data_IF_480020767234
#
_entry.id   IF_480020767234
#
_cell.length_a   1.000
_cell.length_b   1.000
_cell.length_c   1.000
_cell.angle_alpha   90.00
_cell.angle_beta   90.00
_cell.angle_gamma   90.00
#
_symmetry.space_group_name_H-M   'P 1'
#
loop_
_entity.id
_entity.type
_entity.pdbx_description
1 polymer ?
#
# COMPACT_ATOMS: atom_id res chain seq x y z
N UNK A 1 -7.47 24.11 -22.65
CA UNK A 1 -7.64 22.93 -23.00
C UNK A 1 -8.06 22.45 -21.14
N UNK A 2 -9.06 21.30 -21.10
CA UNK A 2 -9.13 20.60 -20.08
C UNK A 2 -8.36 19.72 -19.44
N UNK A 3 -7.74 19.66 -18.62
CA UNK A 3 -7.26 18.68 -17.75
C UNK A 3 -7.44 17.36 -18.08
N UNK A 4 -7.05 16.08 -18.41
CA UNK A 4 -7.57 15.29 -18.29
C UNK A 4 -7.66 14.36 -16.46
N UNK A 5 -8.46 13.79 -16.20
CA UNK A 5 -8.78 13.56 -15.13
C UNK A 5 -8.43 11.72 -14.65
N UNK A 6 -7.65 11.77 -13.94
CA UNK A 6 -6.91 10.26 -13.31
C UNK A 6 -7.29 9.62 -12.20
N UNK A 7 -7.74 8.40 -12.58
CA UNK A 7 -7.61 7.52 -10.89
C UNK A 7 -6.72 6.90 -11.29
N UNK A 8 -5.89 6.34 -9.90
CA UNK A 8 -4.71 5.65 -9.66
C UNK A 8 -5.08 4.74 -8.72
N UNK A 9 -5.34 3.52 -8.66
CA UNK A 9 -5.43 2.76 -7.79
C UNK A 9 -4.80 1.19 -7.56
N UNK A 10 -4.00 0.61 -6.36
CA UNK A 10 -3.10 -0.41 -6.48
C UNK A 10 -3.94 -1.81 -5.35
N UNK A 11 -4.40 -2.54 -5.36
CA UNK A 11 -4.44 -3.91 -5.27
C UNK A 11 -3.15 -4.70 -4.84
N UNK A 12 -3.08 -4.52 -3.41
CA UNK A 12 -2.22 -4.92 -2.28
C UNK A 12 -2.76 -6.32 -1.97
N UNK A 13 -2.29 -7.86 -2.55
CA UNK A 13 -2.34 -8.98 -2.09
C UNK A 13 -1.08 -9.33 -1.76
N UNK A 14 -1.16 -10.11 -0.12
CA UNK A 14 -0.29 -11.06 0.15
C UNK A 14 -0.39 -12.67 0.13
N UNK A 15 -1.82 -12.54 -0.38
CA UNK A 15 -2.54 -14.08 -0.19
C UNK A 15 -2.32 -14.74 -2.09
N UNK A 16 -1.01 -13.95 -2.16
CA UNK A 16 -0.49 -14.96 -3.77
C UNK A 16 -0.13 -15.63 -3.84
N UNK A 17 -0.64 -16.79 -4.28
CA UNK A 17 -0.30 -18.15 -4.66
C UNK A 17 1.17 -18.58 -5.05
N UNK A 18 1.98 -17.70 -5.00
CA UNK A 18 3.05 -17.83 -5.65
C UNK A 18 4.39 -17.17 -4.46
N UNK A 19 3.40 -16.56 -3.43
CA UNK A 19 4.31 -15.89 -2.51
C UNK A 19 4.69 -17.00 -1.20
N UNK A 20 5.82 -17.72 -1.19
CA UNK A 20 5.90 -17.75 0.36
C UNK A 20 5.57 -17.35 1.65
N UNK A 21 4.93 -17.92 2.38
CA UNK A 21 5.21 -16.93 3.67
C UNK A 21 6.57 -16.21 4.10
N UNK A 22 7.48 -17.11 3.79
CA UNK A 22 8.51 -16.51 4.39
C UNK A 22 9.34 -15.16 3.64
N UNK A 23 8.65 -14.85 2.11
CA UNK A 23 8.52 -14.01 1.66
C UNK A 23 8.04 -12.56 1.45
N UNK A 24 6.73 -12.78 2.41
CA UNK A 24 5.90 -11.84 2.72
C UNK A 24 6.94 -10.36 3.24
N UNK A 25 7.80 -10.69 3.97
CA UNK A 25 8.35 -9.25 4.23
C UNK A 25 9.05 -8.86 3.37
N UNK A 26 9.67 -9.86 2.56
CA UNK A 26 10.37 -9.19 1.36
C UNK A 26 9.36 -8.42 0.35
N UNK A 27 8.04 -8.98 0.16
CA UNK A 27 6.83 -7.83 -0.64
C UNK A 27 7.15 -7.26 0.13
N UNK A 28 6.58 -6.75 1.59
CA UNK A 28 6.03 -5.63 2.50
C UNK A 28 7.20 -4.34 2.04
N UNK A 29 8.42 -4.72 2.53
CA UNK A 29 9.72 -4.26 2.16
C UNK A 29 10.22 -3.43 0.59
N UNK A 30 9.83 -4.48 -0.09
CA UNK A 30 10.24 -4.33 -1.54
C UNK A 30 8.83 -3.50 -2.52
N UNK A 31 7.96 -3.53 -1.98
CA UNK A 31 6.84 -3.52 -3.14
C UNK A 31 5.75 -2.28 -1.82
N UNK A 32 5.44 -2.16 -0.85
CA UNK A 32 4.37 -2.13 -0.40
C UNK A 32 4.69 -0.69 0.48
N UNK A 33 6.05 -0.94 0.94
CA UNK A 33 6.41 0.74 2.30
C UNK A 33 7.31 1.53 0.72
N UNK A 34 7.73 0.93 -0.15
CA UNK A 34 8.11 2.25 -1.21
C UNK A 34 6.85 2.95 -1.96
N UNK A 35 5.58 2.07 -2.14
CA UNK A 35 4.62 2.74 -2.86
C UNK A 35 4.15 3.71 -2.01
N UNK A 36 4.05 3.42 -0.90
CA UNK A 36 3.31 4.73 0.46
C UNK A 36 4.86 5.62 0.21
N UNK A 37 5.40 5.68 -0.06
CA UNK A 37 6.89 6.77 0.22
C UNK A 37 6.66 7.23 -1.48
N UNK A 38 6.52 6.82 -2.28
CA UNK A 38 6.13 7.08 -3.63
C UNK A 38 4.64 8.43 -3.62
N UNK A 39 3.80 8.06 -2.66
CA UNK A 39 2.65 8.68 -2.63
C UNK A 39 2.46 10.02 -1.83
N UNK A 40 3.17 9.47 -0.77
CA UNK A 40 4.00 10.43 0.06
C UNK A 40 4.96 12.07 -0.81
N UNK A 41 6.03 11.40 -1.31
CA UNK A 41 7.17 11.91 -2.09
C UNK A 41 6.19 12.78 -3.17
N UNK A 42 5.79 12.71 -3.92
CA UNK A 42 4.82 12.85 -5.53
C UNK A 42 3.60 13.94 -4.63
N UNK A 43 2.87 13.72 -3.75
CA UNK A 43 1.48 14.09 -3.30
C UNK A 43 0.59 13.77 -4.22
N UNK A 44 0.36 12.64 -4.62
CA UNK A 44 -0.14 11.92 -5.83
C UNK A 44 -1.48 11.42 -5.08
N UNK A 45 -2.87 11.99 -5.13
CA UNK A 45 -4.11 10.54 -4.48
C UNK A 45 -4.00 9.68 -5.02
N UNK A 46 -4.18 8.54 -4.70
CA UNK A 46 -3.41 7.11 -4.93
C UNK A 46 -4.90 6.31 -4.05
N UNK A 47 -5.96 5.44 -4.38
CA UNK A 47 -6.34 4.41 -3.68
C UNK A 47 -5.73 3.04 -3.59
N UNK A 48 -5.90 2.65 -2.26
CA UNK A 48 -5.27 1.57 -1.93
C UNK A 48 -6.22 0.25 -1.29
N UNK A 49 -6.10 -0.63 -2.02
CA UNK A 49 -7.33 -1.94 -1.87
C UNK A 49 -6.11 -3.22 -1.04
N UNK A 50 -6.99 -3.63 -0.23
CA UNK A 50 -5.98 -4.75 0.82
C UNK A 50 -7.33 -5.63 1.32
N UNK A 51 -6.78 -6.43 0.90
CA UNK A 51 -7.97 -7.89 0.98
C UNK A 51 -7.81 -7.93 2.88
N UNK A 52 -8.62 -8.67 4.10
CA UNK A 52 -8.89 -9.00 4.94
C UNK A 52 -7.58 -10.03 5.62
N UNK A 53 -7.05 -10.50 4.61
CA UNK A 53 -6.02 -11.50 5.27
C UNK A 53 -4.69 -10.53 5.04
N UNK A 54 -4.87 -9.91 3.99
CA UNK A 54 -3.18 -8.59 4.04
C UNK A 54 -3.07 -7.99 4.99
N UNK A 55 -4.20 -7.75 5.40
CA UNK A 55 -4.07 -6.23 6.36
C UNK A 55 -3.61 -6.97 8.32
N UNK A 56 -3.95 -8.26 8.41
CA UNK A 56 -4.10 -8.94 9.23
C UNK A 56 -2.33 -9.63 9.08
N UNK A 57 -1.85 -9.76 8.09
CA UNK A 57 -0.37 -10.19 8.01
C UNK A 57 0.38 -8.88 7.77
N UNK A 58 -0.19 -7.79 7.52
CA UNK A 58 0.39 -6.62 7.54
C UNK A 58 0.40 -6.27 8.98
N UNK A 59 -1.02 -6.34 9.87
CA UNK A 59 -0.39 -6.09 11.13
C UNK A 59 0.53 -6.86 11.95
N UNK A 60 0.73 -7.96 11.33
CA UNK A 60 1.47 -8.92 12.51
C UNK A 60 3.58 -8.72 11.63
N UNK A 61 3.24 -8.48 10.35
CA UNK A 61 4.72 -8.26 10.04
C UNK A 61 5.77 -6.92 9.52
N UNK A 62 4.60 -5.60 9.68
CA UNK A 62 4.72 -4.64 9.64
C UNK A 62 3.34 -3.49 10.12
N UNK A 63 3.90 -2.91 11.79
CA UNK A 63 3.21 -2.22 11.99
C UNK A 63 3.55 -0.75 11.61
N UNK A 64 5.00 -0.53 10.78
CA UNK A 64 5.58 0.80 10.00
C UNK A 64 4.54 0.88 8.89
N UNK A 65 4.13 -0.24 8.13
CA UNK A 65 3.12 0.39 7.03
C UNK A 65 1.53 0.27 7.63
N UNK A 66 0.99 0.05 8.58
CA UNK A 66 -0.50 0.60 9.20
C UNK A 66 -0.21 2.30 9.38
N UNK A 67 0.83 2.35 10.15
CA UNK A 67 1.03 3.49 10.93
C UNK A 67 1.08 4.50 9.46
N UNK A 68 1.86 4.27 8.86
CA UNK A 68 2.38 5.17 7.26
C UNK A 68 0.48 5.24 6.52
N UNK A 69 0.02 4.13 6.34
CA UNK A 69 -1.22 4.29 5.74
C UNK A 69 -2.16 5.39 6.46
N UNK A 70 -2.09 5.07 7.51
CA UNK A 70 -3.17 5.65 8.74
C UNK A 70 -2.85 7.29 8.55
N UNK A 71 -1.50 7.60 8.28
CA UNK A 71 -1.54 9.09 8.03
C UNK A 71 -1.40 9.29 6.63
N UNK A 72 -1.29 8.83 5.94
CA UNK A 72 -1.92 9.07 4.50
C UNK A 72 -3.33 9.17 4.32
N UNK A 73 -3.85 8.44 4.69
CA UNK A 73 -5.67 8.27 5.35
C UNK A 73 -5.93 9.82 5.65
N UNK A 74 -5.32 9.86 6.87
CA UNK A 74 -5.66 11.28 7.41
C UNK A 74 -5.27 12.72 6.56
N UNK A 75 -4.53 12.56 5.40
CA UNK A 75 -3.87 13.75 5.22
C UNK A 75 -4.63 13.73 3.69
N UNK A 76 -5.05 12.22 3.39
CA UNK A 76 -6.19 12.92 2.54
C UNK A 76 -5.66 12.40 0.89
N UNK A 77 -4.43 11.42 0.68
CA UNK A 77 -3.96 11.25 -0.57
C UNK A 77 -4.01 9.88 -0.36
N UNK A 78 -4.34 9.02 0.40
CA UNK A 78 -5.26 7.34 0.12
C UNK A 78 -6.27 7.66 0.83
#
# INVERSE_FOLDING_TARGET
>A
MKKAKFYLIFHCNLAFSSIEEEQLTQVINKSYLPLLEVIKSTNTKTGIELSGYTLEKLIQYSSLFIDELKALIKSGLV
#
